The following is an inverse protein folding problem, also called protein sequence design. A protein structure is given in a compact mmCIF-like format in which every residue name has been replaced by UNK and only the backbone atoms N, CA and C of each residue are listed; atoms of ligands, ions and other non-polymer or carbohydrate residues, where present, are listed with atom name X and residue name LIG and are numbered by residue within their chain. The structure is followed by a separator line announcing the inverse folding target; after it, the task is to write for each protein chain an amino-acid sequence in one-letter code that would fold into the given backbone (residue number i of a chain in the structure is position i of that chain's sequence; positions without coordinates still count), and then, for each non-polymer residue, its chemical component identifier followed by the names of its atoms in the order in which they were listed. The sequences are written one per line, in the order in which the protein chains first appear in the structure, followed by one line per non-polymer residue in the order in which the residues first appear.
data_IF_405978306478
#
_entry.id   IF_405978306478
#
_cell.length_a   1.000
_cell.length_b   1.000
_cell.length_c   1.000
_cell.angle_alpha   90.00
_cell.angle_beta   90.00
_cell.angle_gamma   90.00
#
_symmetry.space_group_name_H-M   'P 1'
#
loop_
_entity.id
_entity.type
_entity.pdbx_description
1 polymer ?
#
# COMPACT_ATOMS: atom_id res chain seq x y z
N UNK A 1 3.89 6.83 -17.42
CA UNK A 1 3.32 7.40 -16.04
C UNK A 1 3.03 6.35 -14.72
N UNK A 2 2.74 6.96 -13.99
CA UNK A 2 2.21 6.18 -12.56
C UNK A 2 0.85 5.54 -13.43
N UNK A 3 -0.18 6.50 -14.35
CA UNK A 3 -1.41 6.16 -14.46
C UNK A 3 -1.14 4.84 -15.56
N UNK A 4 -0.05 4.96 -16.59
CA UNK A 4 0.14 3.82 -17.84
C UNK A 4 0.59 2.48 -17.59
N UNK A 5 1.16 2.44 -15.94
CA UNK A 5 2.03 1.43 -15.39
C UNK A 5 0.39 0.83 -14.53
N UNK A 6 -0.43 1.34 -13.91
CA UNK A 6 -1.59 0.91 -13.27
C UNK A 6 -2.65 0.28 -14.49
N UNK A 7 -2.41 1.15 -16.18
CA UNK A 7 -3.08 0.76 -16.94
C UNK A 7 -2.94 -0.86 -17.38
N UNK A 8 -1.13 -0.58 -17.47
CA UNK A 8 -1.10 -2.34 -18.51
C UNK A 8 -0.85 -3.22 -16.73
N UNK A 9 -1.01 -2.87 -15.63
CA UNK A 9 -1.23 -4.18 -14.65
C UNK A 9 -2.52 -4.30 -14.59
N UNK A 10 -3.83 -3.83 -14.72
CA UNK A 10 -4.89 -3.95 -14.95
C UNK A 10 -5.19 -4.76 -16.26
N UNK A 11 -4.32 -4.59 -17.51
CA UNK A 11 -4.58 -5.39 -18.79
C UNK A 11 -3.87 -6.54 -18.60
N UNK A 12 -2.40 -6.52 -17.88
CA UNK A 12 -1.73 -7.76 -17.29
C UNK A 12 -2.42 -9.02 -16.88
N UNK A 13 -3.34 -8.12 -16.05
CA UNK A 13 -4.32 -9.21 -15.00
C UNK A 13 -5.40 -10.09 -15.70
N UNK A 14 -5.94 -9.09 -16.91
CA UNK A 14 -7.30 -9.96 -17.30
C UNK A 14 -6.83 -11.44 -17.97
N UNK A 15 -5.74 -11.38 -18.52
CA UNK A 15 -5.06 -12.73 -19.53
C UNK A 15 -4.52 -14.01 -18.12
N UNK A 16 -5.07 -13.98 -16.61
CA UNK A 16 -4.45 -15.27 -16.02
C UNK A 16 -2.92 -15.32 -15.78
N UNK A 17 -2.13 -14.16 -15.99
CA UNK A 17 -0.71 -14.37 -16.18
C UNK A 17 0.05 -15.07 -15.42
N UNK A 18 -0.57 -15.42 -14.82
CA UNK A 18 -0.60 -17.20 -13.56
C UNK A 18 -1.20 -18.41 -13.95
N UNK A 19 -1.87 -18.43 -14.88
CA UNK A 19 -2.30 -19.60 -15.03
C UNK A 19 -3.26 -20.27 -13.98
N UNK A 20 -4.07 -19.57 -12.94
CA UNK A 20 -4.44 -20.37 -11.86
C UNK A 20 -5.88 -20.30 -11.86
N UNK A 21 -6.54 -19.49 -12.96
CA UNK A 21 -8.12 -20.02 -12.88
C UNK A 21 -8.93 -19.45 -12.28
N UNK A 22 -8.15 -18.52 -11.01
CA UNK A 22 -9.11 -17.87 -9.79
C UNK A 22 -9.36 -16.67 -10.35
N UNK A 23 -10.41 -16.03 -10.01
CA UNK A 23 -10.75 -14.64 -10.20
C UNK A 23 -10.63 -13.79 -9.17
N UNK A 24 -10.13 -14.10 -8.17
CA UNK A 24 -9.52 -13.64 -6.60
C UNK A 24 -8.68 -13.15 -6.86
N UNK A 25 -8.55 -11.49 -6.99
CA UNK A 25 -7.49 -10.80 -7.18
C UNK A 25 -6.98 -9.90 -6.43
N UNK A 26 -6.13 -9.69 -5.68
CA UNK A 26 -5.50 -8.52 -4.75
C UNK A 26 -4.54 -8.01 -5.80
N UNK A 27 -4.00 -6.61 -5.62
CA UNK A 27 -3.17 -5.40 -6.19
C UNK A 27 -2.43 -5.25 -4.76
N UNK A 28 -1.54 -5.05 -4.70
CA UNK A 28 -0.79 -4.69 -3.06
C UNK A 28 0.74 -4.39 -2.98
N UNK A 29 0.80 -2.73 -2.61
CA UNK A 29 2.10 -2.23 -2.47
C UNK A 29 2.05 -0.96 -2.38
N UNK A 30 3.34 -0.24 -3.12
CA UNK A 30 3.45 1.12 -3.21
C UNK A 30 3.25 1.72 -4.22
N UNK A 31 1.98 1.89 -4.82
CA UNK A 31 1.79 2.55 -5.85
C UNK A 31 2.43 3.75 -6.36
N UNK A 32 2.91 4.90 -5.08
CA UNK A 32 3.08 5.93 -5.33
C UNK A 32 1.72 7.04 -5.83
N UNK A 33 0.93 7.04 -5.15
CA UNK A 33 -0.39 7.94 -5.62
C UNK A 33 -1.15 8.13 -4.56
N UNK A 34 -1.41 9.06 -4.25
CA UNK A 34 -2.41 9.58 -3.30
C UNK A 34 -3.93 8.77 -3.90
N UNK A 35 -4.95 8.22 -2.91
CA UNK A 35 -6.02 7.89 -3.03
C UNK A 35 -7.30 8.45 -4.26
N UNK A 36 -6.86 9.51 -4.40
CA UNK A 36 -8.09 10.05 -5.91
C UNK A 36 -7.10 10.34 -7.03
N UNK A 37 -5.90 10.07 -6.57
CA UNK A 37 -4.67 10.23 -8.32
C UNK A 37 -5.40 9.38 -9.27
N UNK A 38 -5.02 9.57 -10.43
CA UNK A 38 -5.40 8.79 -11.31
C UNK A 38 -4.88 7.39 -11.77
N UNK A 39 -3.68 6.54 -11.13
CA UNK A 39 -3.26 5.35 -11.29
C UNK A 39 -4.17 4.77 -10.42
N UNK A 40 -4.99 4.95 -8.87
CA UNK A 40 -6.33 4.68 -8.13
C UNK A 40 -7.54 4.25 -8.72
N UNK A 41 -7.61 5.63 -9.87
CA UNK A 41 -9.02 6.03 -10.86
C UNK A 41 -8.74 4.91 -11.65
N UNK A 42 -7.45 4.64 -12.32
CA UNK A 42 -7.46 3.73 -13.01
C UNK A 42 -7.51 2.32 -12.83
N UNK A 43 -6.96 1.81 -11.71
CA UNK A 43 -7.53 0.54 -11.21
C UNK A 43 -8.95 -0.06 -10.83
N UNK A 44 -9.76 1.09 -10.17
CA UNK A 44 -10.86 1.17 -9.77
C UNK A 44 -11.87 1.42 -10.62
N UNK A 45 -11.70 1.71 -11.85
CA UNK A 45 -12.50 1.86 -13.36
C UNK A 45 -12.02 0.47 -13.59
N UNK A 46 -11.30 -0.39 -13.69
CA UNK A 46 -10.98 -1.45 -13.71
C UNK A 46 -11.56 -2.47 -13.84
N UNK A 47 -12.35 -2.27 -12.19
CA UNK A 47 -13.08 -2.96 -11.30
C UNK A 47 -13.06 -3.86 -9.96
N UNK A 48 -11.63 -3.13 -9.95
CA UNK A 48 -10.99 -3.58 -8.30
C UNK A 48 -11.51 -2.31 -7.39
N UNK A 49 -12.09 -2.75 -6.45
CA UNK A 49 -12.19 -2.02 -5.12
C UNK A 49 -11.02 -1.73 -4.33
N UNK A 50 -10.51 -0.40 -4.27
CA UNK A 50 -9.56 0.32 -3.26
C UNK A 50 -10.06 0.01 -1.49
N UNK A 51 -9.49 -0.88 -0.90
CA UNK A 51 -9.83 -1.28 0.16
C UNK A 51 -9.02 0.02 1.72
N UNK A 52 -8.42 0.60 1.33
CA UNK A 52 -8.19 1.74 1.88
C UNK A 52 -9.07 2.68 1.93
N UNK A 53 -9.50 3.06 0.77
CA UNK A 53 -10.43 3.97 0.38
C UNK A 53 -12.18 3.36 1.31
N UNK A 54 -12.09 2.41 0.86
CA UNK A 54 -13.55 2.00 1.29
C UNK A 54 -14.17 1.55 2.18
N UNK A 55 -12.77 1.16 3.69
CA UNK A 55 -12.87 0.65 5.07
C UNK A 55 -11.98 1.48 5.77
N UNK A 56 -10.62 2.43 5.44
CA UNK A 56 -10.42 3.41 6.31
C UNK A 56 -10.65 4.92 5.95
N UNK A 57 -11.02 4.89 5.15
CA UNK A 57 -11.19 6.37 4.33
C UNK A 57 -10.43 7.13 4.78
N UNK A 58 -10.66 8.42 5.42
CA UNK A 58 -9.72 10.07 5.63
C UNK A 58 -8.95 9.28 6.43
N UNK A 59 -8.85 7.97 7.12
CA UNK A 59 -7.77 8.17 7.99
C UNK A 59 -6.78 7.41 7.29
N UNK A 60 -6.45 6.75 6.24
CA UNK A 60 -5.64 6.39 5.81
C UNK A 60 -4.31 6.83 5.23
N UNK A 61 -3.69 6.46 5.90
CA UNK A 61 -1.97 6.99 5.51
C UNK A 61 -0.95 5.78 5.76
N UNK A 62 -0.23 5.45 5.06
CA UNK A 62 1.19 5.32 5.14
C UNK A 62 2.71 5.79 4.58
N UNK A 63 2.63 6.95 4.78
CA UNK A 63 3.30 7.88 4.64
C UNK A 63 3.49 9.40 5.07
N UNK A 64 4.44 9.97 5.42
CA UNK A 64 4.17 11.08 6.01
C UNK A 64 5.59 12.35 5.27
N UNK A 65 5.33 13.03 4.85
CA UNK A 65 6.36 14.31 3.67
C UNK A 65 6.02 15.81 4.43
N UNK A 66 6.84 16.05 4.87
CA UNK A 66 6.84 17.20 5.66
C UNK A 66 5.57 18.07 6.02
N UNK A 67 5.24 17.07 7.28
CA UNK A 67 4.39 17.22 7.99
C UNK A 67 2.57 16.42 7.20
N UNK A 68 2.64 16.54 5.89
CA UNK A 68 1.58 16.40 5.53
C UNK A 68 1.50 14.37 5.35
N UNK A 69 0.47 13.51 5.94
CA UNK A 69 0.08 12.64 5.77
C UNK A 69 -0.88 12.05 4.72
N UNK A 70 -0.65 11.03 4.22
CA UNK A 70 -1.48 10.22 2.92
C UNK A 70 -1.21 8.69 2.79
N UNK A 71 -1.77 8.10 1.77
CA UNK A 71 -1.71 6.54 1.49
C UNK A 71 -1.14 6.62 0.15
N UNK A 72 0.08 5.63 0.48
CA UNK A 72 1.05 5.64 -1.10
C UNK A 72 0.59 4.18 -1.23
N UNK A 73 0.85 3.28 -0.16
CA UNK A 73 0.35 1.85 -0.37
C UNK A 73 -0.84 1.60 -0.32
N UNK A 74 -0.87 0.61 -1.25
CA UNK A 74 -2.78 -0.08 -1.39
C UNK A 74 -2.82 -1.53 -0.96
N UNK A 75 -3.64 -1.44 -1.11
CA UNK A 75 -4.58 -3.06 -1.39
C UNK A 75 -6.17 -2.96 -2.00
N UNK A 76 -6.07 -3.18 -3.44
CA UNK A 76 -7.13 -3.01 -4.46
C UNK A 76 -7.52 -4.41 -4.36
N UNK A 77 -8.79 -5.06 -4.54
CA UNK A 77 -8.90 -6.06 -4.90
C UNK A 77 -9.86 -6.38 -5.76
N UNK A 78 -10.48 -7.42 -6.48
CA UNK A 78 -11.31 -8.07 -7.52
C UNK A 78 -12.83 -8.08 -6.80
N UNK A 79 -13.89 -7.89 -7.51
CA UNK A 79 -15.56 -7.97 -6.84
C UNK A 79 -15.41 -9.88 -6.65
N UNK A 80 -14.58 -10.28 -6.58
CA UNK A 80 -15.34 -11.70 -6.21
C UNK A 80 -14.23 -11.81 -5.22
N UNK A 81 -13.47 -11.63 -4.92
CA UNK A 81 -12.58 -11.53 -3.48
C UNK A 81 -12.86 -10.37 -2.56
N UNK A 82 -13.60 -9.60 -3.20
CA UNK A 82 -14.04 -8.40 -1.67
C UNK A 82 -15.06 -8.81 -0.57
N UNK A 83 -15.93 -9.79 -0.65
CA UNK A 83 -16.70 -10.30 -0.14
C UNK A 83 -16.20 -11.30 1.02
N UNK A 84 -14.67 -11.80 0.59
CA UNK A 84 -13.95 -12.41 1.66
C UNK A 84 -12.70 -11.60 2.59
N UNK A 85 -12.56 -10.49 2.45
CA UNK A 85 -11.74 -9.30 3.17
C UNK A 85 -12.77 -9.43 4.63
N UNK A 86 -11.91 -9.97 5.65
CA UNK A 86 -12.09 -9.88 6.93
C UNK A 86 -12.08 -8.69 7.51
N UNK A 87 -10.90 -7.69 6.90
CA UNK A 87 -10.72 -6.75 7.46
C UNK A 87 -8.88 -5.74 6.68
N UNK A 88 -8.59 -4.62 6.75
CA UNK A 88 -7.76 -3.49 6.11
C UNK A 88 -7.68 -2.96 7.18
N UNK A 89 -6.00 -2.92 7.42
CA UNK A 89 -4.94 -1.63 8.38
C UNK A 89 -4.13 -1.35 8.30
N UNK A 90 -3.59 0.03 8.85
CA UNK A 90 -2.03 0.24 8.28
C UNK A 90 -1.67 -0.18 10.08
N UNK A 91 -0.28 -0.59 10.32
CA UNK A 91 0.32 -0.92 11.24
C UNK A 91 1.22 0.42 11.55
N UNK A 92 0.79 1.21 12.08
CA UNK A 92 1.38 2.37 12.93
C UNK A 92 2.84 2.48 13.39
N UNK A 93 3.93 2.01 12.98
CA UNK A 93 5.19 1.73 13.38
C UNK A 93 6.76 2.44 12.53
N UNK A 94 6.14 3.40 11.61
CA UNK A 94 7.37 3.85 10.64
C UNK A 94 7.05 5.31 10.35
N UNK A 95 6.04 5.52 9.96
CA UNK A 95 5.60 6.83 9.47
C UNK A 95 5.61 7.91 10.29
N UNK A 96 5.29 7.65 11.39
CA UNK A 96 5.12 8.48 12.30
C UNK A 96 6.32 9.04 13.07
N UNK A 97 7.25 7.60 13.19
CA UNK A 97 8.54 7.59 13.61
C UNK A 97 9.56 8.78 13.42
N UNK A 98 10.44 8.94 13.86
CA UNK A 98 11.63 10.22 13.34
C UNK A 98 12.72 9.50 12.45
N UNK A 99 13.13 10.46 11.15
CA UNK A 99 14.05 9.65 10.24
C UNK A 99 15.36 9.82 11.21
N UNK A 100 15.11 10.11 12.67
CA UNK A 100 16.59 10.06 13.20
C UNK A 100 17.10 8.70 13.21
N UNK A 101 16.21 7.74 13.94
CA UNK A 101 16.26 6.67 13.85
C UNK A 101 16.23 5.62 12.72
N UNK A 102 15.97 5.88 11.93
CA UNK A 102 16.12 4.52 10.59
C UNK A 102 17.46 4.25 10.40
N UNK A 103 17.51 3.47 9.42
CA UNK A 103 18.70 2.61 8.92
C UNK A 103 19.73 3.39 8.30
N UNK A 104 19.34 4.63 7.45
CA UNK A 104 20.31 5.44 6.89
C UNK A 104 21.06 6.20 7.43
N UNK A 105 22.10 6.33 6.67
CA UNK A 105 23.30 6.49 6.96
C UNK A 105 24.22 7.83 6.48
N UNK A 106 22.90 8.16 5.83
CA UNK A 106 23.08 9.66 4.72
C UNK A 106 23.59 10.66 6.15
N UNK A 107 23.56 11.79 5.62
CA UNK A 107 24.19 13.25 6.07
C UNK A 107 25.31 12.75 7.43
N UNK A 108 25.62 11.54 7.89
CA UNK A 108 26.71 11.15 8.48
C UNK A 108 26.28 10.67 9.95
N UNK A 109 25.22 10.68 9.75
CA UNK A 109 24.50 9.39 10.69
C UNK A 109 24.90 8.59 11.17
N UNK A 110 24.83 7.79 12.63
CA UNK A 110 25.51 7.12 13.18
C UNK A 110 24.39 5.98 13.35
N UNK A 111 24.94 4.59 12.94
CA UNK A 111 24.31 3.44 13.06
C UNK A 111 23.60 2.80 14.37
N UNK A 112 24.13 3.64 15.58
CA UNK A 112 23.74 3.21 16.45
C UNK A 112 22.47 3.97 16.89
N UNK A 113 22.07 4.65 16.07
CA UNK A 113 20.75 5.19 16.45
C UNK A 113 19.63 4.30 15.75
N UNK A 114 20.20 2.98 14.45
CA UNK A 114 19.01 2.33 14.44
C UNK A 114 19.00 1.02 15.24
N UNK A 115 17.74 0.71 15.87
CA UNK A 115 17.83 -0.40 17.22
C UNK A 115 17.09 -1.95 15.72
N UNK A 116 17.88 -2.59 15.47
CA UNK A 116 17.56 -4.16 14.50
C UNK A 116 16.57 -4.37 15.06
N UNK A 117 16.65 -4.52 16.28
CA UNK A 117 15.37 -5.71 16.96
C UNK A 117 14.64 -4.73 17.62
N UNK A 118 13.47 -3.56 17.26
CA UNK A 118 12.44 -3.16 16.90
C UNK A 118 12.39 -3.17 15.90
N UNK A 119 10.77 -3.10 15.64
CA UNK A 119 10.13 -3.31 14.12
C UNK A 119 9.54 -1.52 14.10
N UNK A 120 10.09 -0.49 14.81
CA UNK A 120 9.74 0.81 14.44
C UNK A 120 10.75 1.08 13.66
N UNK A 121 10.37 2.50 13.18
CA UNK A 121 11.20 3.10 11.80
C UNK A 121 11.92 2.12 11.10
N UNK A 122 11.61 0.63 10.55
CA UNK A 122 12.57 -0.12 9.62
C UNK A 122 12.26 0.04 8.28
N UNK A 123 11.02 0.97 8.09
CA UNK A 123 10.35 1.80 6.93
C UNK A 123 10.35 3.12 7.14
N UNK A 124 9.84 3.84 5.77
CA UNK A 124 9.88 5.07 5.97
C UNK A 124 8.08 4.93 5.81
N UNK A 125 7.67 3.86 5.49
CA UNK A 125 6.11 3.84 5.36
C UNK A 125 5.45 2.51 5.95
N UNK A 126 4.06 2.96 6.55
CA UNK A 126 3.17 1.81 7.23
C UNK A 126 2.97 0.65 6.37
N UNK A 127 3.50 -0.81 7.12
CA UNK A 127 2.56 -1.86 6.15
C UNK A 127 1.14 -1.63 6.44
N UNK A 128 0.46 -1.93 5.10
CA UNK A 128 -0.69 -2.11 4.87
C UNK A 128 -1.09 -4.13 5.42
N UNK A 129 -1.91 -3.86 6.16
CA UNK A 129 -2.40 -5.78 6.51
C UNK A 129 -3.74 -5.82 6.09
N UNK A 130 -4.31 -7.09 5.66
CA UNK A 130 -5.14 -7.78 4.96
C UNK A 130 -5.43 -8.69 5.28
N UNK A 131 -6.67 -9.20 6.15
CA UNK A 131 -7.48 -10.14 6.62
C UNK A 131 -8.27 -10.66 4.90
N UNK A 132 -7.83 -12.24 5.20
CA UNK A 132 -8.55 -12.91 3.98
C UNK A 132 -9.55 -13.88 5.05
N UNK A 133 -10.78 -14.49 4.36
CA UNK A 133 -11.48 -15.52 4.62
C UNK A 133 -11.29 -16.63 3.36
N UNK A 134 -10.67 -17.39 3.05
CA UNK A 134 -10.83 -18.57 1.68
C UNK A 134 -11.51 -19.76 2.09
#
# INVERSE_FOLDING_TARGET
TRTDAAAALAEWLTDDPTGSGDPDVLIMGDLNAYLQEDPLTTLENAGFENLLETRLGTDAYSFVFDGQAGALDHALVSSSLSGRVTGVGEWHINADEPPLIDYNLEASRSADLFDPNSPFRASDHDPVIVGINP
#
